data_IF_715380390147
#
_entry.id   IF_715380390147
#
_cell.length_a   1.000
_cell.length_b   1.000
_cell.length_c   1.000
_cell.angle_alpha   90.00
_cell.angle_beta   90.00
_cell.angle_gamma   90.00
#
_symmetry.space_group_name_H-M   'P 1'
#
loop_
_entity.id
_entity.type
_entity.pdbx_description
1 polymer ?
#
# COMPACT_ATOMS: atom_id res chain seq x y z
N UNK A 1 -14.24 15.15 2.60
CA UNK A 1 -12.94 15.72 2.51
C UNK A 1 -12.21 16.00 1.16
N UNK A 2 -12.04 17.51 1.31
CA UNK A 2 -11.85 18.25 0.23
C UNK A 2 -10.61 17.28 -0.39
N UNK A 3 -10.58 17.24 -1.75
CA UNK A 3 -9.19 16.70 -2.85
C UNK A 3 -8.12 17.59 -2.99
N UNK A 4 -7.00 16.93 -2.68
CA UNK A 4 -5.94 18.11 -2.82
C UNK A 4 -5.41 18.37 -4.01
N UNK A 5 -5.11 19.80 -4.52
CA UNK A 5 -4.42 19.80 -5.66
C UNK A 5 -3.21 19.59 -6.12
N UNK A 6 -3.04 19.57 -7.67
CA UNK A 6 -2.32 18.84 -8.24
C UNK A 6 -0.72 19.94 -8.48
N UNK A 7 -0.51 20.29 -7.30
CA UNK A 7 0.75 21.22 -7.21
C UNK A 7 2.34 20.27 -6.79
N UNK A 8 3.35 21.28 -7.86
CA UNK A 8 4.39 20.45 -7.61
C UNK A 8 5.03 20.61 -5.90
N UNK A 9 4.08 21.40 -5.07
CA UNK A 9 4.56 20.61 -3.58
C UNK A 9 3.71 19.65 -3.02
N UNK A 10 2.92 19.52 -3.09
CA UNK A 10 1.25 18.41 -3.24
C UNK A 10 2.15 17.11 -3.73
N UNK A 11 2.69 16.96 -4.62
CA UNK A 11 3.53 16.42 -5.53
C UNK A 11 4.86 15.75 -4.64
N UNK A 12 5.90 16.71 -4.21
CA UNK A 12 6.93 16.15 -3.73
C UNK A 12 6.49 15.86 -1.92
N UNK A 13 5.50 15.92 -1.57
CA UNK A 13 5.17 15.54 -0.32
C UNK A 13 4.74 14.25 -0.21
N UNK A 14 4.09 14.21 -1.15
CA UNK A 14 3.53 12.65 -1.71
C UNK A 14 4.54 11.81 -2.35
N UNK A 15 5.67 11.94 -3.13
CA UNK A 15 6.54 11.68 -3.34
C UNK A 15 7.83 11.31 -1.84
N UNK A 16 7.63 11.99 -1.10
CA UNK A 16 8.53 11.64 0.32
C UNK A 16 7.80 10.61 1.32
N UNK A 17 6.75 10.11 0.89
CA UNK A 17 6.25 8.91 1.64
C UNK A 17 7.03 7.51 1.08
N UNK A 18 7.69 7.82 0.08
CA UNK A 18 8.58 6.91 -0.44
C UNK A 18 9.74 7.01 -0.69
N UNK A 19 10.46 7.80 0.15
CA UNK A 19 11.67 8.09 0.55
C UNK A 19 12.58 6.63 0.81
N UNK A 20 13.85 6.85 0.49
CA UNK A 20 14.73 5.56 -0.02
C UNK A 20 13.96 4.22 -1.20
N UNK A 21 13.16 4.71 -1.61
CA UNK A 21 12.19 3.90 -2.33
C UNK A 21 12.88 3.32 -3.30
N UNK A 22 13.72 2.44 -4.22
CA UNK A 22 13.53 2.59 -5.82
C UNK A 22 12.70 2.24 -6.35
N UNK A 23 11.74 3.34 -6.59
CA UNK A 23 10.51 3.61 -7.73
C UNK A 23 9.91 4.65 -8.35
N UNK A 24 11.52 5.66 -8.44
CA UNK A 24 11.34 6.92 -8.98
C UNK A 24 11.58 6.81 -10.14
N UNK A 25 10.68 6.88 -11.48
CA UNK A 25 11.06 7.03 -13.28
C UNK A 25 11.54 8.43 -13.30
N UNK A 26 12.01 8.57 -14.39
CA UNK A 26 12.22 9.77 -15.47
C UNK A 26 13.73 10.26 -15.50
N UNK A 27 14.71 10.00 -14.99
CA UNK A 27 16.07 9.88 -15.82
C UNK A 27 17.11 8.63 -15.56
N UNK A 28 17.81 8.42 -16.45
CA UNK A 28 18.79 7.70 -16.23
C UNK A 28 19.89 7.55 -15.30
N UNK A 29 19.43 8.99 -14.18
CA UNK A 29 20.52 8.74 -13.33
C UNK A 29 19.86 8.17 -11.76
N UNK A 30 18.69 8.39 -11.57
CA UNK A 30 18.35 8.28 -10.16
C UNK A 30 16.53 7.45 -10.19
N UNK A 31 16.85 5.97 -9.70
CA UNK A 31 16.06 4.99 -9.40
C UNK A 31 14.74 5.32 -8.47
N UNK A 32 15.90 6.53 -7.40
CA UNK A 32 15.77 6.02 -5.80
C UNK A 32 14.90 7.49 -5.48
N UNK A 33 13.84 7.40 -4.41
CA UNK A 33 13.48 9.09 -4.21
C UNK A 33 14.54 9.41 -2.81
N UNK A 34 15.29 10.65 -2.84
CA UNK A 34 16.05 11.52 -1.34
C UNK A 34 15.88 12.17 -1.43
N UNK A 35 16.29 12.82 -0.43
CA UNK A 35 16.47 14.42 -0.72
C UNK A 35 16.72 15.32 -1.70
N UNK A 36 17.32 14.87 -2.70
CA UNK A 36 17.79 15.60 -3.91
C UNK A 36 17.09 15.33 -4.94
N UNK A 37 16.35 14.42 -5.11
CA UNK A 37 14.90 14.03 -6.36
C UNK A 37 13.97 15.05 -5.27
N UNK A 38 13.56 15.15 -4.48
CA UNK A 38 12.42 15.78 -3.43
C UNK A 38 12.64 17.23 -4.21
N UNK A 39 14.27 18.03 -4.00
CA UNK A 39 14.27 19.63 -4.38
C UNK A 39 14.12 19.31 -5.93
N UNK A 40 14.43 18.54 -6.87
CA UNK A 40 14.38 18.26 -8.36
C UNK A 40 12.63 18.29 -8.98
N UNK A 41 12.14 17.89 -8.27
CA UNK A 41 10.57 17.21 -8.44
C UNK A 41 9.86 18.49 -8.91
N UNK A 42 9.97 19.43 -8.05
CA UNK A 42 9.84 20.75 -8.09
C UNK A 42 9.99 21.71 -10.28
N UNK A 43 10.65 20.61 -10.58
CA UNK A 43 11.18 21.36 -11.60
C UNK A 43 10.99 20.33 -12.96
N UNK A 44 10.58 19.03 -12.99
CA UNK A 44 10.61 17.77 -13.68
C UNK A 44 9.34 16.89 -13.76
N UNK A 45 9.53 15.65 -15.26
CA UNK A 45 8.67 14.95 -15.70
C UNK A 45 8.91 13.48 -14.57
N UNK A 46 9.17 13.51 -13.14
CA UNK A 46 8.75 12.22 -12.79
C UNK A 46 7.48 11.68 -12.39
N UNK A 47 7.94 10.55 -12.56
CA UNK A 47 6.80 9.72 -11.71
C UNK A 47 7.68 8.46 -10.78
N UNK A 48 6.18 7.94 -9.63
CA UNK A 48 6.73 7.06 -9.24
C UNK A 48 6.47 5.49 -10.11
N UNK A 49 7.67 4.61 -10.29
CA UNK A 49 6.52 3.35 -10.66
C UNK A 49 6.01 2.85 -9.59
N UNK A 50 4.75 2.19 -9.42
CA UNK A 50 4.22 1.41 -7.96
C UNK A 50 3.55 0.54 -8.67
N UNK A 51 3.51 -0.68 -7.69
CA UNK A 51 2.39 -1.75 -7.91
C UNK A 51 1.02 -1.85 -7.42
N UNK A 52 0.20 -2.19 -8.25
CA UNK A 52 -0.98 -2.09 -7.22
C UNK A 52 -1.34 -2.96 -6.65
N UNK A 53 -2.73 -2.47 -5.03
CA UNK A 53 -2.51 -3.46 -4.42
C UNK A 53 -3.23 -4.83 -5.07
N UNK A 54 -3.94 -4.95 -6.09
CA UNK A 54 -4.67 -6.21 -5.89
C UNK A 54 -3.46 -6.99 -6.44
N UNK A 55 -2.35 -6.84 -7.18
CA UNK A 55 -0.95 -7.42 -7.57
C UNK A 55 -0.13 -7.78 -6.08
N UNK A 56 -0.85 -7.50 -5.07
CA UNK A 56 0.34 -7.81 -3.57
C UNK A 56 0.64 -9.25 -3.84
N UNK A 57 1.61 -9.92 -2.97
CA UNK A 57 2.31 -10.49 -3.30
C UNK A 57 1.71 -11.81 -2.20
N UNK A 58 1.40 -12.90 -1.80
CA UNK A 58 1.19 -13.89 -0.92
C UNK A 58 1.76 -13.45 0.46
N UNK A 59 3.25 -13.44 0.40
CA UNK A 59 3.92 -12.59 1.25
C UNK A 59 4.09 -11.54 2.12
N UNK A 60 4.09 -10.45 1.48
CA UNK A 60 3.65 -9.35 1.28
C UNK A 60 2.02 -9.45 2.53
N UNK A 61 0.66 -9.92 1.61
CA UNK A 61 -0.33 -9.91 2.41
C UNK A 61 -0.23 -10.37 3.15
N UNK A 62 0.24 -11.73 4.11
CA UNK A 62 0.53 -12.24 5.71
C UNK A 62 1.24 -11.41 6.20
N UNK A 63 2.16 -10.78 5.82
CA UNK A 63 3.19 -10.01 6.72
C UNK A 63 2.42 -8.71 6.87
N UNK A 64 1.46 -7.84 6.10
CA UNK A 64 0.17 -7.29 6.27
C UNK A 64 -0.30 -7.53 7.43
N UNK A 65 -1.19 -9.10 7.22
CA UNK A 65 -2.06 -9.27 8.66
C UNK A 65 -1.62 -9.63 9.48
N UNK A 66 -0.66 -10.23 9.73
CA UNK A 66 0.02 -9.74 10.22
C UNK A 66 0.02 -8.78 11.43
N UNK A 67 1.11 -7.82 11.16
CA UNK A 67 0.96 -6.35 11.31
C UNK A 67 -0.59 -5.86 11.66
N UNK A 68 -1.69 -5.75 11.30
CA UNK A 68 -3.25 -5.61 11.87
C UNK A 68 -3.07 -6.40 12.48
N UNK A 69 -2.98 -7.71 12.71
CA UNK A 69 -3.56 -8.36 14.09
C UNK A 69 -2.69 -8.52 14.80
N UNK A 70 -1.31 -7.72 14.89
CA UNK A 70 -0.42 -8.02 16.27
C UNK A 70 -1.11 -7.72 17.47
N UNK A 71 -2.07 -7.20 17.77
CA UNK A 71 -2.84 -7.14 18.50
C UNK A 71 -4.22 -8.37 19.08
N UNK A 72 -4.15 -9.51 18.36
CA UNK A 72 -4.52 -10.52 18.56
C UNK A 72 -3.61 -11.27 18.73
N UNK A 73 -3.48 -11.81 20.43
CA UNK A 73 -1.98 -12.56 20.78
C UNK A 73 -1.76 -14.34 20.44
N UNK A 74 -0.48 -14.23 19.57
CA UNK A 74 -0.58 -16.04 19.52
C UNK A 74 -1.38 -16.23 18.26
N UNK A 75 -1.11 -16.42 16.95
CA UNK A 75 -1.45 -16.45 16.06
C UNK A 75 -0.49 -17.86 15.68
N UNK A 76 -1.28 -18.91 14.79
CA UNK A 76 -0.41 -19.87 14.21
C UNK A 76 -0.68 -19.27 12.49
N UNK A 77 0.06 -19.49 11.76
CA UNK A 77 -0.32 -19.13 10.44
C UNK A 77 -0.59 -19.96 9.69
N UNK A 78 -1.05 -21.16 9.88
CA UNK A 78 -1.58 -21.89 8.91
C UNK A 78 -2.44 -20.61 7.64
N UNK A 79 -1.57 -20.65 6.83
CA UNK A 79 -2.27 -18.92 6.06
C UNK A 79 -2.48 -19.52 5.20
N UNK A 80 -3.74 -19.33 4.79
CA UNK A 80 -4.67 -19.27 3.35
C UNK A 80 -4.57 -17.67 2.61
N UNK A 81 -4.42 -17.11 1.81
CA UNK A 81 -4.83 -15.79 1.40
C UNK A 81 -5.62 -16.21 -0.33
N UNK A 82 -6.69 -15.45 -0.01
CA UNK A 82 -7.29 -15.35 -1.39
C UNK A 82 -7.63 -14.23 -2.17
N UNK A 83 -7.43 -14.13 -3.11
CA UNK A 83 -6.91 -12.42 -3.33
C UNK A 83 -8.19 -12.57 -5.04
N UNK A 84 -9.06 -11.68 -4.44
CA UNK A 84 -10.03 -11.12 -5.42
C UNK A 84 -9.97 -10.08 -6.30
N UNK A 85 -10.84 -9.28 -6.98
CA UNK A 85 -10.28 -8.38 -7.88
C UNK A 85 -10.23 -6.69 -7.09
N UNK A 86 -11.08 -6.84 -5.81
CA UNK A 86 -11.12 -5.47 -5.34
C UNK A 86 -11.05 -5.96 -3.28
N UNK A 87 -10.09 -7.31 -3.23
CA UNK A 87 -10.02 -7.27 -1.83
C UNK A 87 -8.91 -9.06 -1.53
N UNK A 88 -8.19 -8.68 -0.88
CA UNK A 88 -7.15 -9.70 0.01
C UNK A 88 -7.92 -10.43 1.35
N UNK A 89 -8.43 -11.66 1.27
CA UNK A 89 -8.80 -12.41 2.25
C UNK A 89 -7.85 -13.38 2.81
N UNK A 90 -7.12 -12.55 4.22
CA UNK A 90 -5.85 -13.73 4.83
C UNK A 90 -6.70 -14.55 6.05
N UNK A 91 -6.87 -15.89 5.69
CA UNK A 91 -7.26 -16.92 6.75
C UNK A 91 -6.18 -17.20 7.59
N UNK A 92 -6.47 -17.55 9.24
CA UNK A 92 -5.08 -17.67 10.17
C UNK A 92 -6.47 -18.25 11.16
N UNK A 93 -5.38 -19.03 11.95
CA UNK A 93 -5.92 -19.78 13.28
C UNK A 93 -5.41 -19.37 14.10
N UNK A 94 -5.99 -19.17 15.56
CA UNK A 94 -5.95 -19.00 16.46
C UNK A 94 -5.15 -19.71 17.24
N UNK A 95 -3.83 -20.01 17.90
CA UNK A 95 -3.58 -20.58 18.79
C UNK A 95 -4.64 -20.65 19.81
N UNK A 96 -4.74 -21.70 20.41
CA UNK A 96 -5.42 -21.99 21.71
C UNK A 96 -7.07 -22.32 21.52
N UNK A 97 -7.74 -22.24 20.57
CA UNK A 97 -9.37 -21.99 20.43
C UNK A 97 -9.75 -22.46 19.15
N UNK A 98 -9.18 -22.64 18.10
CA UNK A 98 -9.89 -23.75 17.43
C UNK A 98 -10.92 -23.10 16.15
N UNK A 99 -10.70 -21.43 16.65
CA UNK A 99 -11.53 -20.70 15.56
C UNK A 99 -10.72 -20.00 14.58
N UNK A 100 -11.53 -20.11 13.53
CA UNK A 100 -10.69 -19.84 12.10
C UNK A 100 -10.82 -18.21 11.97
N UNK A 101 -10.05 -17.37 12.03
CA UNK A 101 -9.87 -16.14 11.80
C UNK A 101 -10.20 -16.21 10.56
N UNK A 102 -10.39 -14.23 9.95
CA UNK A 102 -9.78 -14.01 8.81
C UNK A 102 -9.80 -12.32 8.57
N UNK A 103 -9.20 -12.28 7.98
CA UNK A 103 -8.64 -10.22 7.81
C UNK A 103 -8.73 -9.88 6.48
N UNK A 104 -9.90 -9.21 6.05
CA UNK A 104 -10.33 -8.90 4.41
C UNK A 104 -9.48 -7.19 4.21
N UNK A 105 -8.56 -7.38 3.59
CA UNK A 105 -8.30 -5.36 2.91
C UNK A 105 -9.03 -5.48 1.80
N UNK A 106 -9.35 -4.62 1.69
CA UNK A 106 -10.64 -3.73 0.04
C UNK A 106 -9.38 -3.01 0.28
N UNK A 107 -9.39 -2.63 -1.65
CA UNK A 107 -9.31 -1.71 -2.50
C UNK A 107 -8.38 -0.31 -1.56
N UNK A 108 -10.01 0.34 -0.78
CA UNK A 108 -10.29 1.17 -0.34
C UNK A 108 -9.72 1.40 1.27
N UNK A 109 -8.73 0.59 1.48
CA UNK A 109 -8.52 0.46 2.99
C UNK A 109 -8.89 0.78 4.02
N UNK A 110 -10.17 -0.03 3.93
CA UNK A 110 -11.09 -0.08 4.86
C UNK A 110 -10.61 -1.72 5.37
N UNK A 111 -10.58 -2.10 6.65
CA UNK A 111 -10.59 -3.91 6.95
C UNK A 111 -11.76 -4.22 8.24
N UNK A 112 -12.24 -5.46 7.85
CA UNK A 112 -13.47 -5.51 8.62
C UNK A 112 -12.89 -6.90 9.04
N UNK A 113 -13.30 -6.87 10.64
CA UNK A 113 -13.41 -8.50 11.67
C UNK A 113 -14.39 -9.40 11.00
N UNK A 114 -14.47 -10.29 11.64
CA UNK A 114 -15.19 -11.47 11.60
C UNK A 114 -16.51 -11.39 12.08
N UNK A 115 -16.70 -10.57 12.94
CA UNK A 115 -18.41 -9.69 13.71
C UNK A 115 -18.67 -8.73 12.59
N UNK A 116 -18.09 -8.23 11.75
CA UNK A 116 -18.49 -7.31 11.44
C UNK A 116 -18.45 -5.80 11.32
N UNK A 117 -17.46 -6.03 12.85
CA UNK A 117 -17.24 -4.98 13.22
C UNK A 117 -16.27 -3.87 12.51
N UNK A 118 -16.18 -3.37 12.71
CA UNK A 118 -14.48 -2.28 12.11
C UNK A 118 -14.04 -2.42 12.46
N UNK A 119 -12.63 -3.33 11.96
CA UNK A 119 -10.95 -3.33 12.85
C UNK A 119 -10.62 -1.69 12.59
N UNK A 120 -9.98 -1.31 13.79
CA UNK A 120 -9.65 -0.33 13.71
C UNK A 120 -8.76 0.39 12.21
N UNK A 121 -9.01 1.26 11.85
CA UNK A 121 -8.38 2.19 10.54
C UNK A 121 -7.07 1.76 10.38
N UNK A 122 -6.76 1.08 9.07
CA UNK A 122 -5.60 0.93 8.84
C UNK A 122 -4.34 1.52 9.84
N UNK A 123 -3.69 1.08 10.92
CA UNK A 123 -2.53 1.70 11.49
C UNK A 123 -1.54 2.64 10.60
N UNK A 124 -1.05 3.18 10.76
CA UNK A 124 0.21 4.31 10.04
C UNK A 124 1.23 2.98 9.45
N UNK A 125 1.32 1.75 10.66
CA UNK A 125 2.24 0.88 10.32
C UNK A 125 1.76 0.02 9.08
N UNK A 126 0.45 -0.37 8.61
CA UNK A 126 0.50 -0.97 7.79
C UNK A 126 0.43 -0.48 6.40
N UNK A 127 0.16 0.98 6.49
CA UNK A 127 0.26 2.04 5.25
C UNK A 127 2.19 1.96 4.94
N UNK A 128 2.44 2.22 5.67
CA UNK A 128 4.16 2.38 6.19
C UNK A 128 4.73 1.21 5.14
N UNK A 129 4.62 -0.15 5.88
CA UNK A 129 4.86 -0.84 5.06
C UNK A 129 4.45 -1.13 3.75
N UNK A 130 3.25 -1.03 3.47
CA UNK A 130 2.66 -0.94 2.05
C UNK A 130 3.87 0.17 1.00
N UNK A 131 4.12 0.97 1.59
CA UNK A 131 4.75 1.66 0.81
C UNK A 131 6.47 1.62 0.71
N UNK A 132 7.35 0.93 1.84
CA UNK A 132 8.24 0.32 1.97
C UNK A 132 8.27 -0.87 0.80
N UNK A 133 7.43 -1.67 0.39
CA UNK A 133 7.34 -2.10 -0.64
C UNK A 133 6.82 -1.80 -1.43
N UNK A 134 6.62 -0.76 -2.17
CA UNK A 134 6.44 0.03 -3.62
C UNK A 134 5.23 -0.12 -4.19
N UNK A 135 3.83 -0.37 -3.35
CA UNK A 135 2.45 -0.29 -3.44
C UNK A 135 1.83 0.94 -3.65
N UNK A 136 0.76 1.32 -4.67
CA UNK A 136 0.33 2.35 -4.90
C UNK A 136 -0.99 2.51 -3.91
N UNK A 137 -0.95 3.55 -2.93
CA UNK A 137 -2.00 3.51 -2.07
C UNK A 137 -2.64 5.23 -2.15
N UNK A 138 -3.97 5.07 -1.74
CA UNK A 138 -4.52 6.55 -1.66
C UNK A 138 -3.75 7.55 -1.20
N UNK A 139 -4.04 8.96 -1.37
CA UNK A 139 -3.46 9.88 -0.33
C UNK A 139 -3.93 11.46 -0.55
N UNK A 140 -4.40 11.97 0.77
CA UNK A 140 -5.37 12.41 1.56
C UNK A 140 -6.33 13.44 0.36
N UNK A 141 -7.06 12.03 0.55
CA UNK A 141 -8.80 12.12 -0.51
C UNK A 141 -8.05 11.41 -1.92
N UNK A 142 -7.11 11.34 -2.51
CA UNK A 142 -6.89 11.25 -4.12
C UNK A 142 -7.19 10.06 -3.53
N UNK A 143 -7.61 9.45 -5.23
CA UNK A 143 -7.87 7.66 -5.10
C UNK A 143 -5.79 7.69 -6.12
N UNK A 144 -5.95 5.86 -6.51
CA UNK A 144 -5.08 5.64 -7.44
C UNK A 144 -5.28 6.33 -8.92
N UNK A 145 -6.21 6.22 -9.59
CA UNK A 145 -6.69 6.67 -10.58
C UNK A 145 -5.96 8.24 -10.35
N UNK A 146 -7.05 9.05 -9.56
CA UNK A 146 -6.51 10.28 -9.26
C UNK A 146 -5.05 11.14 -9.10
N UNK A 147 -4.25 10.30 -8.54
CA UNK A 147 -2.70 10.38 -8.62
C UNK A 147 -1.83 9.65 -10.26
N UNK A 148 -2.89 8.42 -10.96
CA UNK A 148 -2.41 8.31 -12.37
C UNK A 148 -2.65 9.74 -13.27
N UNK A 149 -4.07 10.08 -13.04
CA UNK A 149 -4.13 11.16 -13.71
C UNK A 149 -3.60 12.10 -13.59
N UNK A 150 -2.89 12.91 -12.39
CA UNK A 150 -1.92 13.84 -12.12
C UNK A 150 -0.62 13.69 -12.66
N UNK A 151 -0.40 12.51 -12.93
CA UNK A 151 0.94 11.94 -13.35
C UNK A 151 1.78 11.72 -12.32
N UNK A 152 1.59 11.48 -11.22
CA UNK A 152 2.51 11.10 -9.86
C UNK A 152 3.23 9.82 -10.23
N UNK A 153 2.19 9.18 -10.27
CA UNK A 153 2.63 7.69 -10.25
C UNK A 153 2.12 7.25 -11.91
N UNK A 154 2.49 6.12 -11.87
CA UNK A 154 2.68 5.23 -12.95
C UNK A 154 2.37 3.69 -12.38
N UNK A 155 1.38 3.08 -12.77
CA UNK A 155 1.31 1.31 -12.50
C UNK A 155 2.03 0.37 -13.07
N UNK A 156 2.94 -0.15 -12.34
CA UNK A 156 3.91 -1.43 -13.41
C UNK A 156 3.41 -2.41 -13.84
N UNK A 157 3.93 -3.08 -14.99
CA UNK A 157 3.10 -3.88 -15.58
C UNK A 157 2.61 -5.20 -15.17
N UNK A 158 2.14 -6.16 -14.54
CA UNK A 158 2.16 -7.48 -14.37
C UNK A 158 2.77 -8.06 -14.79
N UNK A 159 4.03 -8.56 -13.77
CA UNK A 159 5.05 -9.30 -14.42
C UNK A 159 4.46 -10.69 -14.68
N UNK A 160 4.24 -11.29 -15.91
CA UNK A 160 3.60 -12.80 -16.26
C UNK A 160 4.56 -13.62 -15.88
N UNK A 161 4.64 -14.15 -15.20
CA UNK A 161 5.76 -15.09 -14.42
C UNK A 161 5.12 -16.74 -15.09
#
# INVERSE_FOLDING_TARGET
MNKIENTPENKARFFGLYYMQPVLSGSDMWNTVNGYCLNIIRAQNYHLELTHISQITDDDAIELAQILTRWVWNLDLGTKVIKESNQITVYYDALNNGFKHRTTIYDDFFSRNYTGDPIQPFTGESFDYLRSKGYALTWMGLSVEDLINYGWIKLREASHG
#
